data_IF_101430745635
#
_entry.id   IF_101430745635
#
_cell.length_a   1.000
_cell.length_b   1.000
_cell.length_c   1.000
_cell.angle_alpha   90.00
_cell.angle_beta   90.00
_cell.angle_gamma   90.00
#
_symmetry.space_group_name_H-M   'P 1'
#
loop_
_entity.id
_entity.type
_entity.pdbx_description
1 polymer ?
#
# COMPACT_ATOMS: atom_id res chain seq x y z
N UNK A 1 -14.77 -4.80 8.87
CA UNK A 1 -15.57 -4.33 7.50
C UNK A 1 -14.29 -3.70 7.24
N UNK A 2 -13.66 -3.92 6.35
CA UNK A 2 -12.21 -3.53 5.57
C UNK A 2 -12.79 -2.25 5.13
N UNK A 3 -12.49 -1.40 5.74
CA UNK A 3 -13.04 0.44 4.93
C UNK A 3 -11.37 0.74 3.80
N UNK A 4 -10.43 0.07 4.10
CA UNK A 4 -9.56 0.53 3.10
C UNK A 4 -8.75 -1.05 2.62
N UNK A 5 -8.11 -1.44 1.60
CA UNK A 5 -7.25 -2.16 1.10
C UNK A 5 -6.34 -1.87 0.18
N UNK A 6 -4.97 -2.07 0.55
CA UNK A 6 -4.01 -1.26 -0.48
C UNK A 6 -3.40 -2.56 -0.90
N UNK A 7 -2.92 -2.78 -2.12
CA UNK A 7 -2.03 -3.55 -2.90
C UNK A 7 -0.91 -2.79 -3.30
N UNK A 8 0.48 -3.45 -3.05
CA UNK A 8 2.09 -2.57 -3.27
C UNK A 8 2.68 -3.45 -4.00
N UNK A 9 3.54 -2.34 -5.12
CA UNK A 9 4.69 -3.16 -5.61
C UNK A 9 5.96 -2.52 -4.91
N UNK A 10 6.65 -3.41 -4.95
CA UNK A 10 7.89 -2.94 -4.12
C UNK A 10 9.24 -3.31 -5.49
N UNK A 11 9.88 -2.34 -5.73
CA UNK A 11 11.69 -2.39 -7.03
C UNK A 11 12.89 -1.94 -5.88
N UNK A 12 13.38 -2.79 -5.82
CA UNK A 12 14.68 -3.00 -5.60
C UNK A 12 15.54 -1.79 -6.58
N UNK A 13 16.51 -1.06 -6.40
CA UNK A 13 17.20 -0.63 -7.07
C UNK A 13 18.58 -0.35 -6.19
N UNK A 14 20.11 -0.27 -6.66
CA UNK A 14 21.44 -0.24 -6.45
C UNK A 14 21.24 0.84 -5.48
N UNK A 15 21.09 1.92 -5.10
CA UNK A 15 20.48 2.86 -3.75
C UNK A 15 19.29 2.97 -3.52
N UNK A 16 18.63 2.03 -3.72
CA UNK A 16 17.17 2.07 -2.73
C UNK A 16 16.43 1.29 -3.27
N UNK A 17 14.86 2.24 -3.25
CA UNK A 17 13.47 1.57 -3.58
C UNK A 17 12.47 2.20 -3.96
N UNK A 18 11.92 1.81 -5.15
CA UNK A 18 10.65 2.64 -5.99
C UNK A 18 9.38 1.76 -5.10
N UNK A 19 8.84 2.57 -5.01
CA UNK A 19 7.03 1.76 -4.36
C UNK A 19 6.10 2.43 -4.58
N UNK A 20 4.96 1.90 -5.47
CA UNK A 20 3.71 2.08 -6.16
C UNK A 20 2.46 1.20 -5.17
N UNK A 21 1.30 1.69 -4.71
CA UNK A 21 -0.07 1.81 -4.56
C UNK A 21 -1.03 1.71 -5.32
N UNK A 22 -1.95 0.68 -4.96
CA UNK A 22 -3.44 0.80 -5.20
C UNK A 22 -4.58 0.51 -4.74
N UNK A 23 -5.36 1.58 -4.33
CA UNK A 23 -6.01 1.48 -2.93
C UNK A 23 -7.81 0.95 -2.94
N UNK A 24 -8.28 0.09 -2.76
CA UNK A 24 -9.69 -0.19 -2.42
C UNK A 24 -10.00 0.36 -1.34
N UNK A 25 -11.23 1.20 -1.58
CA UNK A 25 -12.63 1.74 -0.27
C UNK A 25 -13.40 1.54 -0.31
N UNK A 26 -14.30 0.88 0.45
CA UNK A 26 -15.71 0.75 0.35
C UNK A 26 -16.17 2.09 0.85
N UNK A 27 -17.39 2.61 -0.24
CA UNK A 27 -18.38 3.47 -0.29
C UNK A 27 -18.88 4.45 0.91
N UNK A 28 -19.48 3.41 1.80
CA UNK A 28 -20.15 3.52 2.69
C UNK A 28 -19.00 4.41 4.01
N UNK A 29 -18.01 3.87 3.83
CA UNK A 29 -16.67 4.62 4.95
C UNK A 29 -16.80 5.18 4.01
N UNK A 30 -16.21 5.50 3.17
CA UNK A 30 -16.15 7.03 2.19
C UNK A 30 -17.11 8.38 2.58
N UNK A 31 -17.98 7.70 2.22
CA UNK A 31 -19.26 9.07 2.30
C UNK A 31 -19.56 9.27 4.04
N UNK A 32 -19.27 7.81 4.70
CA UNK A 32 -19.55 8.66 6.67
C UNK A 32 -18.14 9.26 7.40
N UNK A 33 -17.28 9.18 6.30
CA UNK A 33 -16.23 9.62 7.13
C UNK A 33 -15.15 10.90 6.33
N UNK A 34 -15.43 10.93 4.86
CA UNK A 34 -14.87 12.01 4.04
C UNK A 34 -15.99 12.64 3.18
N UNK A 35 -17.63 12.00 3.17
CA UNK A 35 -18.44 12.87 2.51
C UNK A 35 -17.82 12.74 0.84
N UNK A 36 -17.80 11.71 0.73
CA UNK A 36 -17.15 11.12 -0.99
C UNK A 36 -18.32 11.38 -1.87
N UNK A 37 -19.75 11.08 -1.45
CA UNK A 37 -20.90 11.09 -2.50
C UNK A 37 -20.88 12.97 -2.36
N UNK A 38 -20.72 13.56 -1.62
CA UNK A 38 -21.31 15.13 -1.22
C UNK A 38 -20.40 16.01 -2.81
N UNK A 39 -21.36 16.75 -3.25
CA UNK A 39 -20.29 17.67 -4.07
C UNK A 39 -19.13 18.33 -3.79
N UNK A 40 -18.09 18.62 -4.38
CA UNK A 40 -16.88 18.97 -3.99
C UNK A 40 -16.94 20.69 -3.42
N UNK A 41 -18.34 21.06 -3.89
CA UNK A 41 -18.68 22.57 -3.45
C UNK A 41 -18.55 22.38 -1.73
N UNK A 42 -19.35 21.58 -1.24
CA UNK A 42 -19.99 21.24 0.02
C UNK A 42 -18.73 21.29 0.85
N UNK A 43 -17.34 20.06 0.46
CA UNK A 43 -16.76 19.59 1.18
C UNK A 43 -15.57 20.55 1.86
N UNK A 44 -15.90 21.40 3.01
CA UNK A 44 -15.24 22.23 3.64
C UNK A 44 -13.96 22.17 3.70
N UNK A 45 -13.04 23.40 2.69
CA UNK A 45 -11.73 23.40 2.93
C UNK A 45 -11.02 22.60 3.90
N UNK A 46 -10.27 21.74 3.68
CA UNK A 46 -8.81 21.37 4.45
C UNK A 46 -8.48 20.89 5.08
N UNK A 47 -9.69 19.61 5.19
CA UNK A 47 -9.25 18.63 6.35
C UNK A 47 -9.63 17.46 6.12
N UNK A 48 -10.19 17.01 4.88
CA UNK A 48 -10.73 15.47 4.26
C UNK A 48 -9.75 15.05 3.75
N UNK A 49 -9.69 13.28 3.60
CA UNK A 49 -8.92 13.55 2.59
C UNK A 49 -9.44 13.02 1.07
N UNK A 50 -8.61 13.72 0.29
CA UNK A 50 -9.65 14.27 -1.38
C UNK A 50 -9.59 12.96 -2.12
N UNK A 51 -10.49 12.11 -1.82
CA UNK A 51 -11.00 10.63 -2.35
C UNK A 51 -10.97 10.63 -3.65
N UNK A 52 -11.87 12.11 -4.15
CA UNK A 52 -12.47 11.76 -5.58
C UNK A 52 -11.13 12.45 -6.29
N UNK A 53 -10.28 12.83 -5.52
CA UNK A 53 -9.15 13.35 -6.52
C UNK A 53 -8.01 12.23 -6.35
N UNK A 54 -7.74 11.54 -5.47
CA UNK A 54 -6.96 10.10 -5.69
C UNK A 54 -7.10 9.14 -6.89
N UNK A 55 -9.36 9.11 -6.70
CA UNK A 55 -9.49 8.12 -7.75
C UNK A 55 -9.22 8.28 -9.05
N UNK A 56 -9.35 10.07 -9.53
CA UNK A 56 -9.22 10.33 -10.84
C UNK A 56 -7.54 9.90 -11.44
N UNK A 57 -6.95 10.61 -10.11
CA UNK A 57 -5.82 10.00 -10.49
C UNK A 57 -5.20 8.68 -10.96
N UNK A 58 -6.07 7.40 -10.68
CA UNK A 58 -5.89 5.89 -10.77
C UNK A 58 -5.32 5.17 -9.36
N UNK A 59 -5.49 6.13 -8.48
CA UNK A 59 -4.39 5.73 -7.15
C UNK A 59 -5.27 4.82 -5.81
N UNK A 60 -6.46 4.74 -6.43
CA UNK A 60 -7.60 4.10 -5.55
C UNK A 60 -8.75 3.75 -6.77
N UNK A 61 -9.80 3.04 -6.09
CA UNK A 61 -11.42 2.72 -6.60
C UNK A 61 -12.01 2.84 -5.27
N UNK A 62 -13.56 3.37 -5.57
CA UNK A 62 -14.22 3.33 -4.21
C UNK A 62 -15.47 2.45 -4.87
N UNK A 63 -15.19 1.63 -4.18
CA UNK A 63 -16.27 0.12 -4.57
C UNK A 63 -17.81 0.33 -3.83
N UNK A 64 -18.61 0.22 -4.28
CA UNK A 64 -20.29 0.27 -3.99
C UNK A 64 -20.72 -1.01 -3.62
N UNK A 65 -19.93 -1.80 -2.33
CA UNK A 65 -20.22 -3.04 -2.53
C UNK A 65 -19.98 -3.36 -0.42
N UNK A 66 -20.81 -4.09 0.16
CA UNK A 66 -21.43 -3.98 1.72
C UNK A 66 -19.44 -4.50 2.12
N UNK A 67 -18.71 -5.28 1.18
CA UNK A 67 -17.57 -5.59 2.00
C UNK A 67 -16.38 -5.85 0.40
N UNK A 68 -15.15 -5.77 0.72
CA UNK A 68 -14.65 -5.77 -0.75
C UNK A 68 -14.27 -7.21 -0.91
N UNK A 69 -14.74 -7.42 -2.61
CA UNK A 69 -15.06 -8.93 -3.14
C UNK A 69 -13.44 -9.09 -3.51
N UNK A 70 -12.97 -10.25 -3.50
CA UNK A 70 -11.70 -10.94 -3.24
C UNK A 70 -11.03 -10.43 -4.95
N UNK A 71 -12.02 -10.52 -5.23
CA UNK A 71 -12.23 -10.92 -7.07
C UNK A 71 -11.32 -9.14 -7.55
N UNK A 72 -11.13 -8.06 -7.04
CA UNK A 72 -10.84 -6.92 -7.26
C UNK A 72 -9.10 -7.12 -6.78
N UNK A 73 -8.68 -7.54 -5.42
CA UNK A 73 -7.32 -7.89 -5.17
C UNK A 73 -6.53 -9.23 -6.38
N UNK A 74 -7.62 -9.95 -6.53
CA UNK A 74 -6.79 -11.22 -7.41
C UNK A 74 -6.54 -10.46 -8.68
N UNK A 75 -7.20 -9.78 -9.62
CA UNK A 75 -7.04 -9.41 -10.88
C UNK A 75 -5.85 -8.00 -10.64
N UNK A 76 -5.77 -7.71 -9.94
CA UNK A 76 -4.71 -6.36 -9.52
C UNK A 76 -2.97 -6.99 -9.35
N UNK A 77 -3.45 -8.23 -8.88
CA UNK A 77 -2.14 -9.07 -8.81
C UNK A 77 -1.61 -10.11 -10.04
N UNK A 78 -2.85 -10.10 -10.67
CA UNK A 78 -2.44 -10.42 -12.03
C UNK A 78 -2.19 -9.55 -12.92
N UNK A 79 -3.11 -8.42 -13.04
CA UNK A 79 -1.91 -7.66 -14.25
C UNK A 79 -0.72 -7.18 -13.80
N UNK A 80 -0.42 -7.12 -12.35
CA UNK A 80 0.91 -6.60 -12.03
C UNK A 80 1.94 -8.05 -12.11
N UNK A 81 1.14 -9.16 -12.17
CA UNK A 81 1.93 -10.27 -13.15
C UNK A 81 2.37 -10.50 -14.59
N UNK A 82 1.78 -9.72 -15.13
CA UNK A 82 1.55 -9.53 -16.31
C UNK A 82 2.67 -8.83 -16.59
N UNK A 83 2.50 -7.10 -16.19
CA UNK A 83 3.74 -5.87 -16.17
C UNK A 83 4.61 -6.32 -15.59
N UNK A 84 4.85 -6.62 -14.73
CA UNK A 84 6.05 -6.75 -13.68
C UNK A 84 7.09 -7.87 -13.47
N UNK A 85 6.10 -8.94 -13.76
CA UNK A 85 6.57 -10.43 -13.27
C UNK A 85 6.41 -10.70 -11.88
N UNK A 86 5.30 -10.40 -11.13
CA UNK A 86 5.22 -10.60 -9.96
C UNK A 86 5.12 -11.90 -9.49
N UNK A 87 5.78 -12.45 -8.47
CA UNK A 87 5.61 -14.32 -7.91
C UNK A 87 5.20 -13.92 -7.04
N UNK A 88 5.74 -13.52 -5.86
CA UNK A 88 5.45 -13.65 -4.53
C UNK A 88 4.61 -12.16 -4.17
N UNK A 89 3.97 -12.70 -2.66
CA UNK A 89 2.95 -11.84 -2.67
C UNK A 89 2.91 -11.87 -0.72
N UNK A 90 3.18 -10.79 -0.28
CA UNK A 90 3.46 -11.25 1.09
C UNK A 90 1.74 -9.90 1.98
N UNK A 91 1.16 -10.78 2.70
CA UNK A 91 -0.06 -10.71 2.95
C UNK A 91 -0.39 -10.99 4.66
N UNK A 92 -0.86 -9.46 5.22
CA UNK A 92 -0.84 -9.77 6.53
C UNK A 92 -2.29 -10.91 7.09
N UNK A 93 -2.32 -11.05 8.00
CA UNK A 93 -3.96 -11.90 9.09
C UNK A 93 -4.78 -11.72 8.19
N UNK A 94 -5.20 -10.22 7.78
CA UNK A 94 -6.68 -9.23 7.82
C UNK A 94 -7.14 -10.30 6.30
N UNK A 95 -8.10 -10.81 6.40
CA UNK A 95 -9.07 -12.34 5.33
C UNK A 95 -7.93 -13.02 4.42
N UNK A 96 -6.53 -13.09 5.52
CA UNK A 96 -5.71 -13.62 4.25
C UNK A 96 -5.99 -15.24 4.24
N UNK A 97 -6.81 -15.91 5.32
CA UNK A 97 -8.16 -17.32 4.91
C UNK A 97 -8.62 -17.17 3.50
N UNK A 98 -9.30 -16.35 3.11
CA UNK A 98 -10.36 -15.97 2.19
C UNK A 98 -8.80 -15.53 1.20
N UNK A 99 -8.33 -14.40 1.10
CA UNK A 99 -7.50 -14.39 -0.28
C UNK A 99 -6.02 -14.51 -0.63
N UNK A 100 -5.60 -15.94 0.15
CA UNK A 100 -4.77 -16.30 0.20
C UNK A 100 -4.66 -17.48 -0.35
N UNK A 101 -5.16 -18.38 -0.29
CA UNK A 101 -6.22 -19.32 -1.14
C UNK A 101 -6.50 -19.26 -2.81
N UNK A 102 -7.01 -18.20 -2.83
CA UNK A 102 -7.14 -17.62 -4.32
C UNK A 102 -6.27 -17.12 -4.69
N UNK A 103 -5.39 -16.33 -4.48
CA UNK A 103 -3.95 -15.57 -5.13
C UNK A 103 -2.92 -17.31 -5.61
N UNK A 104 -3.05 -18.32 -4.25
CA UNK A 104 -2.30 -19.61 -4.64
C UNK A 104 -2.79 -20.36 -5.42
N UNK A 105 -3.95 -20.43 -5.86
CA UNK A 105 -4.71 -20.59 -7.01
C UNK A 105 -4.28 -20.10 -8.79
N UNK A 106 -3.93 -18.75 -8.72
CA UNK A 106 -3.62 -18.46 -9.44
C UNK A 106 -1.90 -18.10 -9.43
N UNK A 107 -1.46 -19.37 -9.01
CA UNK A 107 0.54 -20.05 -9.21
C UNK A 107 1.40 -18.85 -8.51
N UNK A 108 0.42 -17.74 -7.75
CA UNK A 108 1.23 -17.14 -6.36
C UNK A 108 2.32 -17.61 -5.41
N UNK A 109 3.02 -17.55 -5.05
CA UNK A 109 3.91 -17.99 -3.64
C UNK A 109 3.35 -16.07 -2.65
N UNK A 110 2.45 -17.10 -2.24
CA UNK A 110 1.75 -16.66 -1.05
C UNK A 110 2.55 -16.51 0.75
N UNK A 111 3.15 -15.36 0.89
CA UNK A 111 3.55 -15.05 2.96
C UNK A 111 2.43 -14.80 3.15
N UNK A 112 2.41 -15.68 4.23
CA UNK A 112 0.81 -14.89 5.28
C UNK A 112 1.82 -14.52 6.39
N UNK A 113 1.82 -13.39 7.18
CA UNK A 113 2.24 -12.47 7.96
C UNK A 113 1.46 -13.11 8.98
N UNK A 114 1.74 -13.95 9.75
CA UNK A 114 0.93 -14.01 11.18
C UNK A 114 0.88 -13.01 12.14
N UNK A 115 1.98 -12.67 12.55
CA UNK A 115 2.03 -11.48 12.93
C UNK A 115 2.99 -9.67 12.92
N UNK A 116 2.29 -9.08 11.39
CA UNK A 116 3.14 -7.94 10.96
C UNK A 116 3.60 -6.98 11.89
N UNK A 117 2.98 -6.63 13.40
CA UNK A 117 3.71 -6.19 13.91
C UNK A 117 5.06 -6.35 14.54
N UNK A 118 5.06 -7.63 14.04
CA UNK A 118 6.67 -8.01 14.68
C UNK A 118 7.61 -7.47 13.33
N UNK A 119 7.23 -7.15 12.14
CA UNK A 119 8.16 -6.74 11.23
C UNK A 119 8.36 -5.26 11.37
N UNK A 120 7.58 -4.51 12.46
CA UNK A 120 8.35 -3.25 12.48
C UNK A 120 9.79 -2.83 13.62
N UNK A 121 9.79 -3.71 14.84
CA UNK A 121 11.24 -3.28 15.18
C UNK A 121 12.07 -4.00 14.15
N UNK A 122 11.93 -5.49 13.55
CA UNK A 122 13.27 -5.62 12.39
C UNK A 122 13.17 -4.75 11.26
N UNK A 123 12.39 -3.89 10.87
CA UNK A 123 12.43 -3.27 9.52
C UNK A 123 12.86 -1.88 9.74
N UNK A 124 12.89 -1.14 11.10
CA UNK A 124 12.88 0.34 11.73
C UNK A 124 13.91 0.52 10.98
N UNK A 125 15.35 0.09 11.25
CA UNK A 125 16.34 0.53 11.15
C UNK A 125 16.51 0.85 9.85
N UNK A 126 15.64 0.28 8.71
CA UNK A 126 16.19 -0.01 7.41
C UNK A 126 15.59 1.30 6.71
N UNK A 127 14.17 0.99 7.49
CA UNK A 127 13.26 2.31 7.19
C UNK A 127 13.39 3.29 7.47
N UNK A 128 13.87 3.91 8.84
CA UNK A 128 14.49 5.03 9.18
C UNK A 128 15.86 5.80 8.21
N UNK A 129 16.38 4.33 8.31
CA UNK A 129 17.85 5.12 6.96
C UNK A 129 17.58 5.64 5.74
N UNK A 130 16.57 4.63 4.97
CA UNK A 130 16.25 4.53 3.58
C UNK A 130 15.51 5.81 3.51
N UNK A 131 14.62 6.50 4.84
CA UNK A 131 13.95 8.06 4.86
C UNK A 131 14.78 8.71 4.78
N UNK A 132 16.05 8.78 5.57
CA UNK A 132 16.83 10.03 6.12
C UNK A 132 17.71 10.24 4.87
N UNK A 133 18.13 9.10 3.93
CA UNK A 133 18.96 9.17 2.92
C UNK A 133 18.15 9.25 1.85
N UNK A 134 16.81 9.76 1.26
CA UNK A 134 16.22 9.90 0.17
C UNK A 134 16.29 8.68 -0.80
N UNK A 135 16.29 7.37 -0.01
CA UNK A 135 16.47 6.32 -0.59
C UNK A 135 15.08 5.37 -1.62
N UNK A 136 14.10 6.09 -0.86
CA UNK A 136 12.43 5.69 -1.35
C UNK A 136 11.91 6.66 -1.85
N UNK A 137 11.07 5.97 -3.19
CA UNK A 137 10.66 6.67 -4.22
C UNK A 137 9.04 6.35 -4.53
N UNK A 138 8.11 6.94 -4.25
CA UNK A 138 6.84 7.04 -4.32
C UNK A 138 6.41 7.39 -5.59
N UNK A 139 7.04 8.43 -6.41
CA UNK A 139 6.62 8.97 -7.44
C UNK A 139 5.94 10.35 -7.26
N UNK A 140 4.85 10.57 -8.39
CA UNK A 140 3.78 11.28 -7.73
C UNK A 140 2.79 10.78 -7.47
N UNK A 141 2.59 10.12 -6.28
CA UNK A 141 1.38 9.51 -5.42
C UNK A 141 1.22 10.13 -3.87
N UNK A 142 -0.14 11.49 -3.93
CA UNK A 142 -0.03 11.64 -3.24
C UNK A 142 -0.96 11.26 -1.98
N UNK A 143 -1.31 9.87 -2.55
CA UNK A 143 -2.08 9.04 -1.19
C UNK A 143 -0.67 8.24 -0.68
N UNK A 144 0.29 7.56 -0.93
CA UNK A 144 0.77 6.76 -0.56
C UNK A 144 1.53 7.95 0.67
N UNK A 145 1.49 9.59 0.31
CA UNK A 145 2.59 10.53 1.32
C UNK A 145 1.52 10.75 2.26
N UNK A 146 0.11 10.61 2.00
CA UNK A 146 -0.48 10.95 2.89
C UNK A 146 -0.72 10.00 4.03
N UNK A 147 -0.52 8.31 3.34
CA UNK A 147 -0.73 7.09 4.34
C UNK A 147 0.69 7.36 5.49
N UNK A 148 1.62 7.38 4.54
CA UNK A 148 3.17 7.84 5.53
C UNK A 148 2.80 8.81 6.64
N UNK A 149 2.38 10.18 6.40
CA UNK A 149 2.16 11.19 6.71
C UNK A 149 1.45 10.75 7.97
N UNK A 150 0.26 9.73 7.82
CA UNK A 150 -0.66 9.42 9.18
C UNK A 150 0.55 8.13 10.21
N UNK A 151 1.27 7.93 9.75
CA UNK A 151 2.35 6.85 10.60
C UNK A 151 3.07 8.29 11.48
N UNK A 152 2.96 7.50 12.96
CA UNK A 152 4.49 7.98 13.84
C UNK A 152 4.86 6.59 14.35
N UNK A 153 6.38 7.15 14.30
CA UNK A 153 7.28 6.17 15.09
C UNK A 153 7.06 6.18 16.98
N UNK A 154 6.83 4.84 17.40
CA UNK A 154 7.16 4.87 19.11
C UNK A 154 8.04 3.83 18.89
N UNK A 155 8.56 4.19 20.47
CA UNK A 155 10.18 3.79 20.86
C UNK A 155 9.03 2.49 22.01
N UNK A 156 9.48 1.25 21.77
CA UNK A 156 8.86 0.39 22.90
C UNK A 156 10.28 -0.48 23.44
N UNK A 157 9.79 -1.66 24.26
CA UNK A 157 10.92 -2.61 25.02
C UNK A 157 11.23 -3.53 23.55
N UNK A 158 10.32 -3.81 23.32
CA UNK A 158 10.85 -4.42 21.47
C UNK A 158 11.54 -4.17 20.71
N UNK A 159 11.43 -2.65 20.46
CA UNK A 159 12.00 -1.60 19.78
C UNK A 159 11.18 -0.97 18.83
N UNK A 160 11.35 0.01 17.75
CA UNK A 160 10.60 0.73 17.46
C UNK A 160 9.35 0.26 16.72
N UNK A 161 8.06 0.62 16.81
CA UNK A 161 6.72 0.48 16.17
C UNK A 161 6.32 1.91 15.55
N UNK A 162 5.89 1.45 14.05
CA UNK A 162 5.02 2.20 13.49
C UNK A 162 3.73 2.40 13.56
N UNK A 163 3.31 3.17 14.42
CA UNK A 163 1.91 3.22 14.62
C UNK A 163 0.77 4.36 13.79
N UNK A 164 -0.41 4.54 13.50
CA UNK A 164 -1.63 5.20 13.02
C UNK A 164 -1.53 6.09 13.98
N UNK A 165 -1.29 7.28 13.71
CA UNK A 165 -2.11 8.41 14.43
C UNK A 165 -3.33 8.57 14.95
N UNK A 166 -4.03 8.82 15.78
CA UNK A 166 -5.02 8.18 16.82
C UNK A 166 -6.43 8.60 16.01
N UNK A 167 -6.56 9.32 15.10
CA UNK A 167 -8.12 9.46 14.23
C UNK A 167 -8.50 8.69 13.83
N UNK A 168 -9.43 8.68 14.22
CA UNK A 168 -10.55 7.32 13.04
C UNK A 168 -9.85 7.29 11.61
N UNK A 169 -10.12 8.44 11.07
CA UNK A 169 -9.72 9.29 9.69
C UNK A 169 -8.59 8.78 9.21
N UNK A 170 -7.53 8.56 9.79
CA UNK A 170 -6.00 8.47 9.55
C UNK A 170 -6.14 6.77 9.39
N UNK A 171 -5.76 6.77 7.84
CA UNK A 171 -5.46 5.14 6.64
C UNK A 171 -3.65 4.96 6.93
N UNK A 172 -2.92 4.04 7.21
CA UNK A 172 -1.81 3.87 7.02
C UNK A 172 -1.94 2.58 5.98
N UNK A 173 -2.55 2.03 5.57
CA UNK A 173 -2.74 0.54 4.40
C UNK A 173 -1.90 0.81 3.30
N UNK A 174 -1.58 1.83 2.72
CA UNK A 174 -0.62 1.83 1.67
C UNK A 174 0.86 1.88 2.51
N UNK A 175 1.15 2.32 3.92
CA UNK A 175 2.38 2.44 4.51
C UNK A 175 2.52 0.69 5.19
N UNK A 176 1.45 -0.06 5.74
CA UNK A 176 1.78 -1.39 6.08
C UNK A 176 2.18 -1.86 4.55
N UNK A 177 1.43 -1.82 3.50
CA UNK A 177 1.58 -2.37 2.43
C UNK A 177 2.85 -2.62 2.26
N UNK A 178 3.89 -1.27 2.11
CA UNK A 178 5.04 -1.24 2.05
C UNK A 178 6.09 -2.05 2.47
N UNK A 179 5.87 -1.60 4.20
CA UNK A 179 6.77 -2.77 4.95
C UNK A 179 6.85 -4.27 5.20
N UNK A 180 5.42 -4.94 4.56
CA UNK A 180 5.24 -6.15 4.25
C UNK A 180 6.08 -6.27 3.07
N UNK A 181 6.16 -5.80 1.84
CA UNK A 181 7.09 -5.42 0.51
C UNK A 181 8.22 -5.71 1.13
N UNK A 182 9.03 -4.88 2.09
CA UNK A 182 10.07 -4.28 2.41
C UNK A 182 10.76 -5.76 3.36
N UNK A 183 9.72 -6.44 3.76
CA UNK A 183 10.09 -7.79 4.19
C UNK A 183 10.94 -8.89 3.24
N UNK A 184 10.64 -8.56 1.74
CA UNK A 184 10.90 -9.78 1.32
C UNK A 184 11.92 -9.36 -0.22
N UNK A 185 11.94 -7.83 0.26
CA UNK A 185 13.08 -6.85 -0.79
C UNK A 185 14.51 -7.21 -0.75
N UNK A 186 15.14 -8.21 0.37
CA UNK A 186 16.04 -8.96 0.47
C UNK A 186 16.27 -10.14 -0.87
N UNK A 187 15.32 -10.71 -1.01
CA UNK A 187 15.39 -11.66 -1.74
C UNK A 187 14.82 -11.73 -3.46
N UNK A 188 14.78 -10.33 -3.24
CA UNK A 188 14.41 -9.85 -4.98
C UNK A 188 15.94 -9.42 -6.02
N UNK A 189 16.17 -10.34 -6.66
CA UNK A 189 17.32 -10.08 -8.09
C UNK A 189 17.58 -9.20 -7.99
N UNK A 190 18.54 -8.84 -8.04
CA UNK A 190 19.48 -7.56 -8.47
C UNK A 190 19.78 -7.74 -9.84
N UNK A 191 19.28 -8.65 -10.62
CA UNK A 191 19.86 -8.74 -12.44
C UNK A 191 18.80 -8.48 -13.13
N UNK A 192 17.84 -8.10 -12.61
CA UNK A 192 16.30 -7.14 -12.87
C UNK A 192 16.69 -5.87 -13.65
N UNK A 193 16.85 -5.39 -14.89
CA UNK A 193 16.63 -4.17 -14.97
C UNK A 193 15.69 -3.33 -15.08
N UNK A 194 15.78 -2.53 -13.85
CA UNK A 194 14.83 -1.74 -13.00
C UNK A 194 14.54 -0.58 -13.99
N UNK A 195 15.58 0.07 -14.96
CA UNK A 195 15.86 1.37 -15.10
C UNK A 195 14.23 1.32 -15.88
N UNK A 196 14.28 0.49 -16.87
CA UNK A 196 13.00 -0.19 -17.80
C UNK A 196 11.61 0.17 -16.88
N UNK A 197 11.66 -0.71 -15.70
CA UNK A 197 10.25 -0.20 -14.60
C UNK A 197 10.15 0.73 -14.49
N UNK A 198 11.17 1.44 -14.03
CA UNK A 198 11.30 3.12 -13.20
C UNK A 198 11.10 4.31 -14.36
N UNK A 199 11.21 3.70 -15.51
CA UNK A 199 10.47 4.90 -16.89
C UNK A 199 9.22 4.87 -16.64
N UNK A 200 8.69 3.28 -17.05
CA UNK A 200 7.13 3.11 -17.30
C UNK A 200 6.80 3.34 -15.53
N UNK A 201 7.37 3.88 -14.08
CA UNK A 201 6.54 4.19 -13.49
C UNK A 201 6.40 5.56 -13.63
N UNK A 202 7.67 6.30 -14.14
CA UNK A 202 7.52 7.80 -14.81
C UNK A 202 6.26 8.19 -15.63
N UNK A 203 5.97 7.11 -16.80
CA UNK A 203 5.08 7.13 -17.76
C UNK A 203 3.69 6.77 -17.32
N UNK A 204 3.48 6.14 -16.28
CA UNK A 204 2.97 5.79 -15.36
C UNK A 204 1.81 6.99 -14.43
N UNK A 205 2.98 8.65 -14.26
CA UNK A 205 2.36 10.09 -13.92
C UNK A 205 1.60 9.96 -14.55
N UNK A 206 -0.08 9.53 -14.08
CA UNK A 206 -1.52 9.80 -14.32
C UNK A 206 -1.47 11.54 -13.93
#
# INVERSE_FOLDING_TARGET
VCDFFSCGLLFTKQAGYAFTTFTYAIKDFCDANYGYSLKEELVGTGKRAPIKKWEKMGLMEVVDEPSLNPKHIINWFLKAREEYGVRTIVIDNYKSDIIAPLLEKEDFEVIRLRRPQNLHPLLAPRVEDSFANHKIIFGDNPLMRWFTNNVYVKETNDGKKFLKKEEVKRKTDGFQAFIHALYKANELDDQVDYDEAFDMLDELNF
#
